data_IF_235871779652
#
_entry.id   IF_235871779652
#
_cell.length_a   1.000
_cell.length_b   1.000
_cell.length_c   1.000
_cell.angle_alpha   90.00
_cell.angle_beta   90.00
_cell.angle_gamma   90.00
#
_symmetry.space_group_name_H-M   'P 1'
#
loop_
_entity.id
_entity.type
_entity.pdbx_description
1 polymer ?
#
# COMPACT_ATOMS: atom_id res chain seq x y z
N UNK A 1 -60.05 -73.34 -8.99
CA UNK A 1 -59.21 -72.74 -9.92
C UNK A 1 -59.81 -70.93 -10.23
N UNK A 2 -59.11 -69.92 -9.71
CA UNK A 2 -59.40 -68.74 -9.52
C UNK A 2 -57.92 -68.62 -9.02
N UNK A 3 -56.50 -68.19 -10.05
CA UNK A 3 -55.64 -67.75 -9.66
C UNK A 3 -55.44 -66.29 -9.78
N UNK A 4 -55.74 -65.23 -8.48
CA UNK A 4 -55.51 -63.88 -8.47
C UNK A 4 -54.02 -63.40 -8.62
N UNK A 5 -53.38 -62.57 -10.30
CA UNK A 5 -52.33 -62.50 -10.12
C UNK A 5 -52.55 -61.13 -8.77
N UNK A 6 -51.52 -61.14 -7.57
CA UNK A 6 -51.25 -59.74 -7.57
C UNK A 6 -50.03 -59.47 -7.69
N UNK A 7 -50.58 -58.03 -8.60
CA UNK A 7 -49.42 -56.76 -9.24
C UNK A 7 -48.64 -56.40 -8.44
N UNK A 8 -47.40 -55.65 -8.09
CA UNK A 8 -46.37 -55.44 -7.22
C UNK A 8 -46.86 -54.01 -7.20
N UNK A 9 -46.99 -53.62 -5.97
CA UNK A 9 -47.10 -51.96 -5.78
C UNK A 9 -46.52 -51.29 -6.58
N UNK A 10 -44.97 -51.43 -6.26
CA UNK A 10 -44.04 -50.50 -6.64
C UNK A 10 -43.60 -50.83 -8.47
N UNK A 11 -43.83 -51.63 -8.97
CA UNK A 11 -43.71 -51.78 -10.57
C UNK A 11 -45.42 -51.08 -11.17
N UNK A 12 -46.22 -50.99 -10.53
CA UNK A 12 -47.46 -49.91 -10.97
C UNK A 12 -46.90 -48.60 -10.92
N UNK A 13 -46.20 -47.89 -9.62
CA UNK A 13 -45.78 -46.45 -9.52
C UNK A 13 -44.63 -46.37 -10.53
N UNK A 14 -43.40 -47.07 -10.84
CA UNK A 14 -42.43 -46.61 -11.82
C UNK A 14 -43.20 -46.54 -13.16
N UNK A 15 -44.45 -47.69 -13.98
CA UNK A 15 -44.88 -47.36 -15.18
C UNK A 15 -45.64 -46.54 -14.73
N UNK A 16 -46.02 -45.39 -14.17
CA UNK A 16 -46.99 -44.05 -13.68
C UNK A 16 -46.02 -43.14 -13.97
N UNK A 17 -44.21 -43.07 -13.38
CA UNK A 17 -43.52 -42.41 -13.26
C UNK A 17 -42.99 -42.09 -14.94
N UNK A 18 -42.80 -43.16 -15.61
CA UNK A 18 -42.58 -43.23 -17.03
C UNK A 18 -43.66 -42.39 -17.62
N UNK A 19 -44.78 -42.67 -17.51
CA UNK A 19 -45.64 -41.95 -18.59
C UNK A 19 -45.58 -41.05 -18.80
N UNK A 20 -45.73 -40.52 -17.00
CA UNK A 20 -45.68 -38.51 -16.68
C UNK A 20 -44.08 -38.26 -17.75
N UNK A 21 -43.14 -38.93 -17.52
CA UNK A 21 -41.87 -38.57 -18.29
C UNK A 21 -42.58 -38.44 -19.03
N UNK A 22 -42.70 -39.29 -19.96
CA UNK A 22 -42.70 -39.36 -21.58
C UNK A 22 -43.64 -38.52 -21.95
N UNK A 23 -45.07 -37.67 -21.64
CA UNK A 23 -46.37 -36.79 -21.20
C UNK A 23 -45.32 -35.51 -21.32
N UNK A 24 -44.93 -35.08 -19.96
CA UNK A 24 -43.92 -34.23 -20.04
C UNK A 24 -42.84 -33.33 -21.18
N UNK A 25 -42.10 -35.35 -21.74
CA UNK A 25 -41.31 -34.86 -22.79
C UNK A 25 -41.91 -34.29 -24.00
N UNK A 26 -42.86 -35.13 -24.29
CA UNK A 26 -43.83 -34.56 -25.33
C UNK A 26 -44.74 -33.51 -25.81
N UNK A 27 -44.85 -32.93 -24.15
CA UNK A 27 -45.73 -31.49 -24.19
C UNK A 27 -44.53 -30.85 -24.71
N UNK A 28 -43.13 -30.25 -23.87
CA UNK A 28 -42.36 -29.67 -23.84
C UNK A 28 -41.96 -29.64 -25.61
N UNK A 29 -42.09 -30.60 -26.02
CA UNK A 29 -41.71 -30.75 -27.67
C UNK A 29 -42.91 -30.09 -28.95
N UNK A 30 -43.74 -30.24 -28.26
CA UNK A 30 -45.33 -29.42 -29.18
C UNK A 30 -44.97 -28.02 -28.37
N UNK A 31 -44.72 -27.76 -27.24
CA UNK A 31 -44.76 -26.45 -27.12
C UNK A 31 -43.65 -25.65 -27.79
N UNK A 32 -42.39 -25.87 -28.27
CA UNK A 32 -41.42 -25.55 -28.94
C UNK A 32 -41.58 -25.45 -30.27
N UNK A 33 -42.06 -26.62 -30.78
CA UNK A 33 -42.62 -26.89 -31.97
C UNK A 33 -43.69 -25.74 -32.56
N UNK A 34 -44.56 -25.12 -31.45
CA UNK A 34 -45.60 -24.36 -31.37
C UNK A 34 -44.94 -22.85 -31.45
N UNK A 35 -44.05 -22.49 -30.22
CA UNK A 35 -43.31 -21.28 -30.68
C UNK A 35 -42.61 -20.90 -32.31
N UNK A 36 -41.68 -22.13 -32.62
CA UNK A 36 -41.43 -22.21 -33.94
C UNK A 36 -42.31 -21.65 -34.86
N UNK A 37 -43.39 -21.89 -35.02
CA UNK A 37 -44.28 -22.43 -35.73
C UNK A 37 -45.18 -20.84 -35.71
N UNK A 38 -44.90 -20.20 -34.94
CA UNK A 38 -45.60 -19.07 -34.26
C UNK A 38 -44.87 -18.33 -34.98
N UNK A 39 -43.09 -17.75 -34.35
CA UNK A 39 -42.81 -17.10 -34.91
C UNK A 39 -41.94 -16.60 -36.31
N UNK A 40 -42.40 -18.07 -37.24
CA UNK A 40 -42.06 -17.89 -38.10
C UNK A 40 -43.44 -17.75 -39.33
N UNK A 41 -44.29 -18.02 -38.53
CA UNK A 41 -45.51 -17.54 -38.95
C UNK A 41 -45.99 -16.08 -38.75
N UNK A 42 -45.94 -15.32 -37.88
CA UNK A 42 -45.64 -13.86 -37.91
C UNK A 42 -44.72 -13.25 -38.94
N UNK A 43 -43.77 -14.00 -39.97
CA UNK A 43 -42.96 -13.49 -40.54
C UNK A 43 -43.08 -13.43 -42.04
N UNK A 44 -44.27 -13.88 -42.34
CA UNK A 44 -44.76 -13.85 -43.68
C UNK A 44 -45.68 -12.43 -43.83
N UNK A 45 -45.18 -11.08 -44.65
CA UNK A 45 -46.00 -10.66 -45.49
C UNK A 45 -45.67 -9.49 -45.11
N UNK A 46 -44.37 -9.17 -44.98
CA UNK A 46 -43.79 -7.32 -45.30
C UNK A 46 -42.82 -6.89 -45.94
N UNK A 47 -42.71 -6.20 -47.26
CA UNK A 47 -41.62 -5.67 -47.56
C UNK A 47 -40.59 -5.34 -46.75
N UNK A 48 -39.51 -6.07 -46.85
CA UNK A 48 -38.31 -5.73 -46.23
C UNK A 48 -38.14 -4.58 -47.28
N UNK A 49 -38.08 -3.38 -46.58
CA UNK A 49 -37.73 -2.70 -47.28
C UNK A 49 -35.67 -2.93 -47.50
N UNK A 50 -35.12 -3.13 -48.73
CA UNK A 50 -33.76 -3.06 -48.69
C UNK A 50 -32.59 -2.61 -47.32
N UNK A 51 -32.41 -2.94 -46.90
CA UNK A 51 -31.88 -1.88 -45.87
C UNK A 51 -31.30 -0.82 -46.67
N UNK A 52 -31.86 0.24 -46.57
CA UNK A 52 -31.29 1.83 -46.33
C UNK A 52 -29.48 1.05 -45.81
N UNK A 53 -28.66 1.06 -46.79
CA UNK A 53 -27.38 0.92 -45.91
C UNK A 53 -27.67 1.94 -45.10
N UNK A 54 -28.25 2.09 -43.86
CA UNK A 54 -27.54 2.45 -42.49
C UNK A 54 -26.37 1.85 -42.85
N UNK A 55 -25.75 3.20 -43.31
CA UNK A 55 -23.91 3.58 -42.64
C UNK A 55 -23.94 3.16 -40.89
N UNK A 56 -24.14 1.84 -40.44
CA UNK A 56 -23.72 1.49 -39.53
C UNK A 56 -22.44 2.14 -39.42
N UNK A 57 -22.30 3.19 -39.35
CA UNK A 57 -20.66 3.67 -38.60
C UNK A 57 -21.06 2.79 -37.52
N UNK A 58 -20.12 1.71 -37.73
CA UNK A 58 -19.56 0.99 -36.72
C UNK A 58 -18.80 2.03 -36.01
N UNK A 59 -19.91 2.32 -34.57
CA UNK A 59 -19.15 3.16 -33.71
C UNK A 59 -18.36 2.13 -33.04
N UNK A 60 -16.96 2.53 -33.37
CA UNK A 60 -15.93 1.31 -32.85
C UNK A 60 -16.41 1.79 -31.37
N UNK A 61 -17.02 0.70 -30.78
CA UNK A 61 -16.72 0.32 -29.37
C UNK A 61 -15.25 0.72 -28.63
N UNK A 62 -14.87 1.54 -28.47
CA UNK A 62 -13.73 1.88 -27.90
C UNK A 62 -13.53 0.82 -26.70
N UNK A 63 -12.38 -0.29 -26.63
CA UNK A 63 -12.56 -1.19 -25.86
C UNK A 63 -12.36 -0.57 -24.36
N UNK A 64 -12.30 -0.82 -23.04
CA UNK A 64 -11.87 -0.29 -21.72
C UNK A 64 -10.76 0.49 -21.60
N UNK A 65 -9.89 -0.37 -22.53
CA UNK A 65 -8.45 -0.90 -22.24
C UNK A 65 -7.69 0.57 -23.46
N UNK A 66 -8.77 0.56 -24.68
CA UNK A 66 -8.27 1.54 -25.55
C UNK A 66 -8.49 2.75 -25.04
N UNK A 67 -10.01 3.09 -24.37
CA UNK A 67 -10.38 4.07 -23.43
C UNK A 67 -9.00 4.58 -22.40
N UNK A 68 -8.59 3.39 -21.54
CA UNK A 68 -7.46 3.76 -20.46
C UNK A 68 -6.28 4.02 -21.10
N UNK A 69 -6.02 3.63 -22.18
CA UNK A 69 -4.88 4.14 -22.85
C UNK A 69 -4.68 5.52 -23.43
N UNK A 70 -5.90 5.82 -23.82
CA UNK A 70 -5.82 7.79 -24.29
C UNK A 70 -5.84 8.43 -22.93
N UNK A 71 -6.79 8.04 -21.94
CA UNK A 71 -7.20 8.75 -20.20
C UNK A 71 -5.89 8.67 -19.82
N UNK A 72 -4.68 8.07 -20.10
CA UNK A 72 -3.32 7.59 -19.35
C UNK A 72 -2.34 9.04 -19.77
N UNK A 73 -2.46 9.38 -21.18
CA UNK A 73 -1.98 10.52 -22.09
C UNK A 73 -2.11 11.80 -21.49
N UNK A 74 -3.82 11.90 -20.84
CA UNK A 74 -4.72 13.23 -20.80
C UNK A 74 -4.38 13.66 -19.04
N UNK A 75 -4.05 15.24 -19.79
CA UNK A 75 -3.92 15.86 -18.43
C UNK A 75 -5.00 15.60 -17.33
N UNK A 76 -4.78 16.39 -15.96
CA UNK A 76 -5.68 16.51 -15.25
C UNK A 76 -6.83 17.11 -15.51
N UNK A 77 -6.95 17.93 -15.87
CA UNK A 77 -8.14 19.37 -16.37
C UNK A 77 -8.46 18.55 -17.32
N UNK A 78 -7.80 18.16 -18.28
CA UNK A 78 -8.32 17.08 -19.50
C UNK A 78 -9.45 15.77 -19.12
N UNK A 79 -8.91 15.04 -17.89
CA UNK A 79 -9.50 13.96 -17.16
C UNK A 79 -10.79 14.59 -16.66
N UNK A 80 -10.61 15.71 -15.82
CA UNK A 80 -11.51 16.40 -14.99
C UNK A 80 -12.76 16.68 -16.10
N UNK A 81 -12.46 16.82 -17.66
CA UNK A 81 -14.11 17.54 -18.69
C UNK A 81 -14.30 16.10 -18.54
N UNK A 82 -13.76 14.80 -18.84
CA UNK A 82 -14.39 13.66 -18.87
C UNK A 82 -15.22 13.36 -17.89
N UNK A 83 -15.33 13.59 -17.07
CA UNK A 83 -15.96 13.67 -15.82
C UNK A 83 -17.47 14.01 -15.91
N UNK A 84 -17.70 14.84 -16.98
CA UNK A 84 -19.24 14.62 -17.63
C UNK A 84 -19.53 13.70 -18.50
N UNK A 85 -18.97 12.93 -19.09
CA UNK A 85 -19.55 11.90 -19.99
C UNK A 85 -19.85 10.59 -19.42
N UNK A 86 -21.15 10.63 -19.61
CA UNK A 86 -22.17 9.69 -18.89
C UNK A 86 -21.95 8.37 -20.10
N UNK A 87 -21.36 8.62 -21.20
CA UNK A 87 -21.54 7.44 -22.79
C UNK A 87 -20.97 5.96 -22.06
N UNK A 88 -21.68 5.39 -21.83
CA UNK A 88 -21.60 3.60 -21.53
C UNK A 88 -20.21 3.36 -22.22
N UNK A 89 -19.09 2.57 -21.93
CA UNK A 89 -18.54 1.77 -22.43
C UNK A 89 -18.42 0.29 -22.16
N UNK A 90 -17.39 -0.53 -22.39
CA UNK A 90 -17.52 -1.97 -22.49
C UNK A 90 -17.77 -2.48 -21.13
N UNK A 91 -18.55 -3.27 -20.98
CA UNK A 91 -18.88 -4.31 -19.56
C UNK A 91 -19.78 -3.44 -18.41
N UNK A 92 -20.31 -1.78 -19.24
CA UNK A 92 -21.29 -1.31 -18.39
C UNK A 92 -20.97 -0.31 -17.80
N UNK A 93 -19.65 0.37 -18.06
CA UNK A 93 -18.87 1.28 -17.23
C UNK A 93 -19.20 2.73 -17.81
N UNK A 94 -19.27 3.42 -17.46
CA UNK A 94 -19.14 5.25 -17.98
C UNK A 94 -17.65 5.74 -17.91
N UNK A 95 -17.54 6.45 -19.40
CA UNK A 95 -16.75 6.97 -19.45
C UNK A 95 -15.83 8.12 -18.26
N UNK A 96 -17.09 8.29 -17.88
CA UNK A 96 -16.92 9.49 -16.42
C UNK A 96 -16.26 8.40 -15.23
N UNK A 97 -16.04 6.85 -14.98
CA UNK A 97 -16.09 6.35 -14.33
C UNK A 97 -14.64 6.01 -14.03
N UNK A 98 -14.09 5.64 -15.70
CA UNK A 98 -12.78 5.04 -15.84
C UNK A 98 -11.94 6.23 -16.12
N UNK A 99 -12.13 7.95 -16.44
CA UNK A 99 -12.16 9.13 -15.84
C UNK A 99 -11.24 9.35 -14.29
N UNK A 100 -12.07 9.09 -13.38
CA UNK A 100 -12.21 8.97 -12.11
C UNK A 100 -11.10 8.12 -11.69
N UNK A 101 -11.24 7.28 -12.18
CA UNK A 101 -10.15 5.71 -12.08
C UNK A 101 -8.44 6.54 -12.49
N UNK A 102 -8.35 7.06 -13.84
CA UNK A 102 -7.42 7.50 -13.91
C UNK A 102 -6.74 9.50 -13.32
N UNK A 103 -7.68 10.30 -12.65
CA UNK A 103 -7.25 11.09 -12.21
C UNK A 103 -6.81 10.29 -10.69
N UNK A 104 -7.95 9.39 -9.79
CA UNK A 104 -7.13 9.08 -8.40
C UNK A 104 -6.04 8.25 -8.76
N UNK A 105 -5.50 7.24 -9.76
CA UNK A 105 -4.61 6.06 -9.84
C UNK A 105 -2.97 7.19 -10.61
N UNK A 106 -3.12 8.34 -11.52
CA UNK A 106 -2.31 9.20 -11.90
C UNK A 106 -1.76 10.02 -11.49
N UNK A 107 -3.17 10.93 -11.21
CA UNK A 107 -3.06 12.47 -10.68
C UNK A 107 -3.19 12.30 -9.38
N UNK A 108 -3.03 11.53 -9.00
CA UNK A 108 -2.73 11.25 -6.73
C UNK A 108 -4.46 12.13 -6.54
N UNK A 109 -5.47 11.96 -7.35
CA UNK A 109 -6.60 12.86 -6.64
C UNK A 109 -7.42 12.40 -5.32
N UNK A 110 -7.58 13.50 -4.89
CA UNK A 110 -8.12 12.94 -3.45
C UNK A 110 -9.72 13.03 -3.55
N UNK A 111 -9.92 11.74 -3.63
CA UNK A 111 -11.43 11.26 -3.62
C UNK A 111 -12.15 11.41 -2.43
N UNK A 112 -11.39 10.84 -1.45
CA UNK A 112 -12.04 10.73 0.04
C UNK A 112 -11.73 12.15 0.60
N UNK A 113 -11.28 13.26 -0.15
CA UNK A 113 -11.49 14.68 0.56
C UNK A 113 -12.57 15.05 -0.74
N UNK A 114 -12.99 14.58 -1.43
CA UNK A 114 -14.15 15.06 -2.82
C UNK A 114 -15.63 14.54 -1.89
N UNK A 115 -15.24 14.03 -1.34
CA UNK A 115 -16.66 12.53 -0.77
C UNK A 115 -16.75 12.08 0.78
N UNK A 116 -15.94 13.04 1.60
CA UNK A 116 -15.74 12.85 2.89
C UNK A 116 -17.29 11.74 3.66
N UNK A 117 -16.74 10.75 4.47
CA UNK A 117 -17.26 10.50 4.63
C UNK A 117 -18.57 9.04 3.52
N UNK A 118 -18.27 8.97 2.60
CA UNK A 118 -19.28 8.58 1.42
C UNK A 118 -18.76 6.83 1.56
N UNK A 119 -19.14 5.89 1.50
CA UNK A 119 -18.80 4.69 1.27
C UNK A 119 -18.45 4.90 -0.13
N UNK A 120 -17.06 4.47 -0.59
CA UNK A 120 -16.54 4.05 -1.99
C UNK A 120 -16.07 2.48 -1.98
N UNK A 121 -16.97 1.90 -2.80
CA UNK A 121 -16.97 0.65 -2.85
C UNK A 121 -15.79 0.58 -4.11
N UNK A 122 -14.48 -0.16 -4.06
CA UNK A 122 -13.12 -0.11 -4.37
C UNK A 122 -13.09 -1.31 -5.39
N UNK A 123 -13.24 -1.34 -6.75
CA UNK A 123 -12.23 -2.49 -7.47
C UNK A 123 -10.70 -2.12 -7.75
N UNK A 124 -10.34 -3.35 -8.21
CA UNK A 124 -8.92 -3.57 -9.19
C UNK A 124 -9.82 -3.67 -10.88
N UNK A 125 -9.29 -3.38 -11.12
CA UNK A 125 -8.85 -3.48 -12.82
C UNK A 125 -8.02 -2.94 -13.67
N UNK A 126 -7.53 -4.37 -14.38
CA UNK A 126 -6.14 -4.67 -15.64
C UNK A 126 -6.66 -4.15 -16.48
N UNK A 127 -5.44 -3.25 -17.09
CA UNK A 127 -5.50 -3.04 -18.57
C UNK A 127 -4.03 -3.59 -18.92
N UNK A 128 -4.18 -3.28 -20.30
CA UNK A 128 -2.59 -3.76 -21.59
C UNK A 128 -2.38 -2.15 -22.09
N UNK A 129 -0.98 -1.91 -21.27
CA UNK A 129 -1.22 -0.61 -21.88
C UNK A 129 0.58 -0.96 -22.98
N UNK A 130 0.76 -0.21 -23.75
CA UNK A 130 2.06 -0.67 -24.46
C UNK A 130 2.57 -2.26 -23.72
N UNK A 131 2.15 -2.82 -23.72
CA UNK A 131 2.66 -4.53 -23.00
C UNK A 131 2.88 -4.72 -21.91
N UNK A 132 2.77 -3.44 -21.27
CA UNK A 132 2.82 -3.73 -19.30
C UNK A 132 0.88 -3.78 -19.69
N UNK A 133 0.87 -4.57 -17.83
CA UNK A 133 -0.37 -4.82 -17.33
C UNK A 133 -0.23 -3.20 -16.35
N UNK A 134 -1.32 -2.78 -16.18
CA UNK A 134 -1.21 -1.57 -15.50
C UNK A 134 -2.50 -2.16 -14.35
N UNK A 135 -2.56 -2.12 -13.05
CA UNK A 135 -4.15 -2.12 -12.99
C UNK A 135 -4.41 -0.42 -11.62
N UNK A 136 -5.82 -0.42 -12.13
CA UNK A 136 -6.35 0.98 -11.46
C UNK A 136 -7.77 0.31 -10.32
N UNK A 137 -8.07 1.36 -9.90
CA UNK A 137 -9.05 1.38 -9.09
C UNK A 137 -10.53 2.04 -9.54
N UNK A 138 -11.21 1.10 -9.45
CA UNK A 138 -12.47 1.61 -10.12
C UNK A 138 -13.28 2.02 -8.87
N UNK A 139 -14.37 2.95 -8.80
CA UNK A 139 -15.52 2.84 -8.12
C UNK A 139 -16.59 3.08 -8.51
N UNK A 140 -16.92 1.77 -8.64
CA UNK A 140 -18.55 1.71 -9.36
C UNK A 140 -19.52 2.17 -8.48
N UNK A 141 -20.96 2.66 -9.39
CA UNK A 141 -21.88 2.67 -8.31
C UNK A 141 -21.81 4.73 -7.86
N UNK A 142 -21.14 5.06 -8.16
CA UNK A 142 -21.48 6.49 -7.86
C UNK A 142 -22.34 7.34 -8.97
N UNK A 143 -23.19 7.94 -8.26
CA UNK A 143 -24.76 8.81 -8.67
C UNK A 143 -23.61 10.15 -9.20
N UNK A 144 -24.68 11.13 -10.08
CA UNK A 144 -24.69 11.77 -10.40
C UNK A 144 -24.08 13.45 -9.76
N UNK A 145 -24.63 13.08 -9.02
CA UNK A 145 -24.48 14.27 -7.45
C UNK A 145 -23.02 13.79 -6.97
N UNK A 146 -22.61 12.78 -6.57
CA UNK A 146 -21.38 12.29 -6.07
C UNK A 146 -20.16 13.04 -7.21
N UNK A 147 -20.45 12.69 -8.88
CA UNK A 147 -19.47 13.30 -9.46
C UNK A 147 -19.60 14.55 -10.35
N UNK A 148 -20.42 15.55 -9.40
CA UNK A 148 -20.91 16.82 -9.38
C UNK A 148 -20.19 17.59 -8.11
N UNK A 149 -20.06 16.65 -7.18
CA UNK A 149 -19.40 16.66 -5.45
C UNK A 149 -17.52 16.99 -5.95
N UNK A 150 -17.07 15.80 -6.76
CA UNK A 150 -15.92 15.52 -7.19
C UNK A 150 -15.33 16.40 -8.00
N UNK A 151 -16.44 16.79 -9.30
CA UNK A 151 -16.15 17.70 -10.31
C UNK A 151 -15.84 19.00 -9.49
N UNK A 152 -16.79 19.85 -8.76
CA UNK A 152 -16.52 21.04 -8.08
C UNK A 152 -15.56 21.13 -7.25
N UNK A 153 -15.02 19.62 -6.42
CA UNK A 153 -13.64 19.86 -5.51
C UNK A 153 -12.51 20.34 -6.16
N UNK A 154 -12.80 19.17 -7.62
CA UNK A 154 -11.21 19.37 -8.83
C UNK A 154 -11.24 20.70 -9.10
N UNK A 155 -12.21 21.82 -9.14
CA UNK A 155 -12.16 22.80 -9.63
C UNK A 155 -12.46 24.04 -8.89
N UNK A 156 -12.51 23.74 -7.77
CA UNK A 156 -12.49 24.50 -6.64
C UNK A 156 -11.02 24.77 -5.83
N UNK A 157 -10.73 24.05 -5.56
CA UNK A 157 -9.68 23.51 -4.46
C UNK A 157 -7.96 24.04 -5.18
N UNK A 158 -7.14 24.48 -4.72
CA UNK A 158 -6.01 24.62 -5.15
C UNK A 158 -4.88 23.54 -5.55
N UNK A 159 -5.25 22.60 -4.41
CA UNK A 159 -4.16 21.37 -4.69
C UNK A 159 -5.67 20.30 -4.06
N UNK A 160 -6.75 19.75 -5.10
CA UNK A 160 -7.05 18.46 -4.86
C UNK A 160 -6.04 17.49 -5.08
N UNK A 161 -4.99 17.28 -4.24
CA UNK A 161 -4.52 16.10 -4.16
C UNK A 161 -4.33 15.28 -2.65
N UNK A 162 -4.13 14.10 -3.02
CA UNK A 162 -3.25 13.43 -1.45
C UNK A 162 -2.42 13.57 -1.23
N UNK A 163 -2.24 13.67 -0.07
CA UNK A 163 -0.33 13.85 0.47
C UNK A 163 0.21 13.29 -0.39
N UNK A 164 0.42 12.33 -0.86
CA UNK A 164 1.26 11.62 -1.55
C UNK A 164 1.30 12.47 -2.68
N UNK A 165 0.05 13.09 -3.65
CA UNK A 165 0.04 13.90 -4.57
C UNK A 165 1.19 15.20 -4.67
N UNK A 166 0.54 16.15 -3.05
CA UNK A 166 1.41 16.94 -2.84
C UNK A 166 2.99 16.98 -3.10
N UNK A 167 3.50 15.72 -2.25
CA UNK A 167 5.26 15.35 -2.11
C UNK A 167 5.26 15.16 -3.39
N UNK A 168 4.47 14.81 -4.46
CA UNK A 168 4.90 14.60 -6.27
C UNK A 168 5.02 15.75 -6.65
N UNK A 169 4.22 16.28 -6.47
CA UNK A 169 4.26 17.46 -6.95
C UNK A 169 5.35 18.82 -6.87
N UNK A 170 5.68 18.05 -5.36
CA UNK A 170 7.03 19.09 -4.92
C UNK A 170 7.88 18.85 -5.22
N UNK A 171 8.18 17.62 -5.14
CA UNK A 171 9.28 16.83 -5.77
C UNK A 171 9.56 17.35 -7.61
N UNK A 172 8.86 17.06 -7.95
CA UNK A 172 8.61 17.46 -9.10
C UNK A 172 9.34 18.80 -10.06
N UNK A 173 9.21 19.79 -8.95
CA UNK A 173 9.24 21.16 -9.09
C UNK A 173 10.66 21.73 -8.56
N UNK A 174 11.32 22.87 -9.16
CA UNK A 174 12.77 23.41 -8.86
C UNK A 174 11.99 24.00 -7.84
N UNK A 175 11.48 25.23 -8.22
CA UNK A 175 10.68 25.65 -7.44
C UNK A 175 9.68 25.65 -7.14
N UNK A 176 8.84 25.34 -6.09
CA UNK A 176 7.55 25.10 -5.29
C UNK A 176 6.63 26.55 -5.14
N UNK A 177 5.75 26.86 -5.59
CA UNK A 177 4.12 27.65 -4.47
C UNK A 177 4.28 28.00 -3.21
N UNK A 178 4.51 29.26 -3.10
CA UNK A 178 4.10 29.05 -1.12
C UNK A 178 3.25 27.87 -0.52
N UNK A 179 1.89 28.22 -1.73
CA UNK A 179 0.76 27.22 -0.84
C UNK A 179 0.89 26.29 -0.89
N UNK A 180 1.57 25.26 -2.37
CA UNK A 180 2.26 24.01 -1.99
C UNK A 180 2.92 23.41 -0.70
N UNK A 181 3.59 24.19 -0.81
CA UNK A 181 4.94 24.35 0.71
C UNK A 181 3.76 24.43 1.94
N UNK A 182 2.66 25.15 1.78
CA UNK A 182 2.03 25.25 3.03
C UNK A 182 0.93 23.74 3.40
N UNK A 183 0.47 23.54 2.00
CA UNK A 183 -0.53 22.44 1.68
C UNK A 183 0.24 21.14 1.99
N UNK A 184 1.80 20.74 1.80
CA UNK A 184 2.27 20.02 2.09
C UNK A 184 2.52 19.83 3.80
N UNK A 185 3.53 20.91 4.12
CA UNK A 185 3.40 20.98 5.42
C UNK A 185 2.33 20.76 6.65
N UNK A 186 0.99 20.82 5.92
CA UNK A 186 -0.04 20.42 6.91
C UNK A 186 -0.74 19.58 6.79
N UNK A 187 0.09 18.18 5.73
CA UNK A 187 -0.23 16.60 5.80
C UNK A 187 0.13 15.97 7.32
N UNK A 188 -0.57 15.28 7.79
CA UNK A 188 0.06 14.33 9.08
C UNK A 188 1.59 13.84 8.78
N UNK A 189 1.70 13.22 7.57
CA UNK A 189 3.21 12.77 7.69
C UNK A 189 4.10 13.87 7.59
N UNK A 190 3.94 14.96 7.05
CA UNK A 190 5.25 15.69 7.20
C UNK A 190 4.94 16.82 8.57
N UNK A 191 3.51 16.88 9.28
CA UNK A 191 3.40 17.05 10.16
C UNK A 191 4.67 16.57 11.11
N UNK A 192 4.34 14.95 11.42
CA UNK A 192 4.86 13.97 12.51
C UNK A 192 6.27 14.16 12.08
N UNK A 193 6.72 14.70 10.94
CA UNK A 193 8.62 14.83 10.98
C UNK A 193 9.02 16.29 11.55
N UNK A 194 7.72 17.05 11.16
CA UNK A 194 8.51 18.59 11.81
C UNK A 194 7.86 18.64 13.45
N UNK A 195 6.89 18.11 13.81
CA UNK A 195 7.21 17.53 15.61
C UNK A 195 8.13 16.94 15.94
N UNK A 196 9.29 16.00 15.51
CA UNK A 196 10.37 15.75 15.81
C UNK A 196 11.17 16.98 15.80
N UNK A 197 10.98 17.54 14.81
CA UNK A 197 12.32 18.62 14.09
C UNK A 197 12.23 20.21 14.24
N UNK A 198 10.95 20.80 14.50
CA UNK A 198 10.81 21.59 14.62
C UNK A 198 11.76 22.91 15.48
N UNK A 199 12.12 22.21 16.74
CA UNK A 199 12.84 22.77 17.72
C UNK A 199 14.45 23.02 17.06
N UNK A 200 14.56 22.08 16.24
CA UNK A 200 16.15 22.64 15.42
C UNK A 200 16.13 23.17 14.10
N UNK A 201 14.63 22.60 13.28
CA UNK A 201 14.67 22.92 11.71
C UNK A 201 13.50 24.03 11.61
N UNK A 202 13.99 24.90 10.21
CA UNK A 202 13.08 26.08 10.15
C UNK A 202 12.17 24.93 9.09
N UNK A 203 10.83 25.47 8.09
CA UNK A 203 10.25 25.10 8.06
C UNK A 203 10.92 24.88 6.22
N UNK A 204 11.50 24.98 5.98
CA UNK A 204 11.67 25.37 4.63
C UNK A 204 13.32 24.28 4.76
N UNK A 205 13.82 24.30 6.31
CA UNK A 205 15.24 22.83 6.11
C UNK A 205 14.25 21.87 6.24
N UNK A 206 13.18 21.76 6.62
CA UNK A 206 12.04 20.49 6.71
C UNK A 206 11.99 20.15 5.38
N UNK A 207 11.02 21.10 4.65
CA UNK A 207 11.19 20.79 2.83
C UNK A 207 12.13 20.22 2.03
N UNK A 208 13.38 20.64 2.62
CA UNK A 208 14.47 20.34 1.80
C UNK A 208 14.73 18.83 1.95
N UNK A 209 14.84 18.31 3.64
CA UNK A 209 14.36 17.12 3.81
C UNK A 209 13.87 15.79 2.66
N UNK A 210 12.19 16.84 2.90
CA UNK A 210 11.23 15.93 2.64
C UNK A 210 11.44 15.79 0.86
N UNK A 211 11.95 17.11 0.05
CA UNK A 211 12.22 16.93 -1.15
C UNK A 211 13.46 16.06 -1.59
N UNK A 212 14.32 15.39 -0.33
CA UNK A 212 15.65 14.79 -0.58
C UNK A 212 14.94 13.29 0.14
N UNK A 213 13.67 12.76 0.35
CA UNK A 213 13.24 11.83 0.90
C UNK A 213 12.68 10.52 -0.40
N UNK A 214 12.17 9.87 0.17
CA UNK A 214 11.12 8.65 -0.25
C UNK A 214 9.57 9.02 0.51
N UNK A 215 9.01 8.92 -0.51
CA UNK A 215 7.28 9.22 0.09
C UNK A 215 6.90 7.82 0.89
N UNK A 216 7.77 6.85 1.06
CA UNK A 216 7.61 5.45 1.44
C UNK A 216 8.14 5.75 3.41
N UNK A 217 8.92 6.47 3.33
CA UNK A 217 9.76 6.88 4.55
C UNK A 217 8.95 7.78 5.20
N UNK A 218 8.29 9.02 4.33
CA UNK A 218 6.89 9.48 5.34
C UNK A 218 5.90 8.81 5.64
N UNK A 219 5.32 8.05 4.83
CA UNK A 219 3.86 7.42 4.65
C UNK A 219 3.64 6.47 6.08
N UNK A 220 5.07 6.11 6.16
CA UNK A 220 5.66 4.67 7.34
C UNK A 220 6.42 5.59 8.27
N UNK A 221 6.16 6.92 8.58
CA UNK A 221 7.28 7.56 9.41
C UNK A 221 7.37 6.59 11.08
N UNK A 222 8.23 5.76 11.10
CA UNK A 222 7.94 5.34 12.37
C UNK A 222 9.41 5.65 13.64
N UNK A 223 10.74 6.30 12.82
CA UNK A 223 12.20 6.27 13.44
C UNK A 223 12.51 7.39 12.69
N UNK A 224 13.01 8.39 13.06
CA UNK A 224 13.85 9.62 12.66
C UNK A 224 14.93 8.67 12.16
N UNK A 225 15.70 8.02 12.82
CA UNK A 225 17.36 7.26 11.94
C UNK A 225 17.10 6.77 10.43
N UNK A 226 15.83 6.14 10.58
CA UNK A 226 15.46 5.51 8.97
C UNK A 226 15.32 6.75 7.76
N UNK A 227 14.35 7.45 8.52
CA UNK A 227 13.92 8.35 7.93
C UNK A 227 15.36 9.63 6.90
N UNK A 228 15.99 10.18 8.12
CA UNK A 228 17.47 10.44 7.66
C UNK A 228 18.34 9.67 6.97
N UNK A 229 18.06 8.38 7.17
CA UNK A 229 19.33 8.04 6.13
C UNK A 229 18.59 7.26 4.68
N UNK A 230 17.35 7.26 4.69
CA UNK A 230 16.84 7.30 3.08
C UNK A 230 17.04 8.51 2.77
N UNK A 231 16.85 9.88 3.47
CA UNK A 231 17.57 11.23 2.62
C UNK A 231 18.73 10.93 2.40
N UNK A 232 20.08 10.75 3.19
CA UNK A 232 21.42 10.29 2.57
C UNK A 232 21.61 9.70 1.65
N UNK A 233 20.74 8.48 1.55
CA UNK A 233 20.67 8.28 0.14
C UNK A 233 20.72 8.94 -1.11
N UNK A 234 19.23 9.46 -0.90
CA UNK A 234 19.40 10.38 -2.28
C UNK A 234 20.14 11.78 -1.98
N UNK A 235 21.21 11.61 -1.44
CA UNK A 235 22.44 13.09 -1.03
C UNK A 235 22.01 14.28 -0.89
N UNK A 236 21.15 14.19 0.32
CA UNK A 236 21.19 15.02 1.38
C UNK A 236 22.13 15.36 2.97
N UNK A 237 22.83 16.50 2.33
CA UNK A 237 23.96 17.36 3.32
C UNK A 237 23.03 17.52 4.83
N UNK A 238 21.84 18.09 4.80
CA UNK A 238 21.61 18.19 6.08
C UNK A 238 20.98 16.97 6.75
N UNK A 239 20.57 16.10 6.23
CA UNK A 239 20.03 14.95 6.64
C UNK A 239 21.77 13.99 6.83
N UNK A 240 22.64 14.16 6.33
CA UNK A 240 23.68 13.59 6.40
C UNK A 240 24.59 14.51 8.24
N UNK A 241 24.36 15.48 8.42
CA UNK A 241 24.61 16.50 9.21
C UNK A 241 23.95 15.90 10.48
N UNK A 242 22.68 15.77 10.16
CA UNK A 242 21.20 15.64 11.54
C UNK A 242 21.54 14.33 11.94
N UNK A 243 21.74 13.10 11.09
CA UNK A 243 22.32 11.72 12.00
C UNK A 243 23.72 11.83 12.51
N UNK A 244 24.43 12.49 12.40
CA UNK A 244 25.81 12.72 13.28
C UNK A 244 25.42 13.65 13.97
N UNK A 245 24.87 14.29 14.66
CA UNK A 245 24.35 15.59 15.92
C UNK A 245 23.05 14.81 16.42
N UNK A 246 22.03 14.31 15.89
CA UNK A 246 20.98 13.77 17.03
C UNK A 246 21.44 12.38 17.34
N UNK A 247 22.14 11.48 16.43
CA UNK A 247 22.03 10.07 16.14
C UNK A 247 23.18 9.47 16.03
N UNK A 248 24.16 10.10 16.27
CA UNK A 248 25.47 9.80 16.68
C UNK A 248 25.91 8.13 16.71
N UNK A 249 25.35 7.81 17.60
CA UNK A 249 25.13 6.25 18.32
C UNK A 249 25.03 5.17 17.19
N UNK A 250 23.98 5.42 16.47
CA UNK A 250 22.88 4.91 15.33
C UNK A 250 24.26 4.45 14.71
N UNK A 251 24.69 6.07 14.26
CA UNK A 251 25.73 6.20 12.94
C UNK A 251 26.51 4.96 13.39
N UNK A 252 27.49 5.76 14.21
CA UNK A 252 28.64 4.57 14.81
C UNK A 252 28.36 3.06 14.51
N UNK A 253 27.15 2.57 14.95
CA UNK A 253 26.78 1.03 15.90
C UNK A 253 25.99 0.32 14.64
N UNK A 254 25.23 0.76 13.87
CA UNK A 254 24.18 0.15 12.86
C UNK A 254 24.27 0.36 11.47
N UNK A 255 24.59 1.48 11.58
CA UNK A 255 25.26 1.69 9.71
C UNK A 255 26.07 0.18 9.23
N UNK A 256 26.03 0.09 8.04
CA UNK A 256 27.10 -0.95 7.29
C UNK A 256 27.98 0.20 6.78
N UNK A 257 29.06 -0.12 5.71
CA UNK A 257 29.89 -0.30 5.62
C UNK A 257 29.94 0.72 4.40
N UNK A 258 28.86 0.74 3.68
CA UNK A 258 28.08 1.45 2.33
C UNK A 258 27.36 2.91 2.83
N UNK A 259 26.87 2.40 3.58
CA UNK A 259 26.00 3.60 4.22
C UNK A 259 26.99 4.55 5.11
N UNK A 260 27.63 4.18 5.69
CA UNK A 260 28.99 4.79 6.04
C UNK A 260 29.68 5.68 5.27
N UNK A 261 30.00 4.84 3.88
CA UNK A 261 30.74 5.60 3.10
C UNK A 261 30.34 6.88 2.48
N UNK A 262 29.02 6.54 2.13
CA UNK A 262 28.09 7.55 1.65
C UNK A 262 27.84 8.60 2.48
N UNK A 263 27.20 8.46 3.92
CA UNK A 263 26.97 9.53 4.90
C UNK A 263 28.54 10.39 4.68
N UNK A 264 29.73 9.38 5.29
CA UNK A 264 31.02 10.49 5.27
C UNK A 264 31.28 10.88 3.95
N UNK A 265 30.34 10.74 2.86
CA UNK A 265 30.86 11.07 1.46
C UNK A 265 30.03 13.03 1.46
N UNK A 266 29.39 12.87 2.22
CA UNK A 266 27.98 14.31 2.05
C UNK A 266 28.41 15.10 3.07
N UNK A 267 29.67 14.75 4.38
CA UNK A 267 29.95 15.66 5.67
C UNK A 267 30.91 16.10 5.05
N UNK A 268 30.54 17.51 4.19
CA UNK A 268 31.42 18.41 3.70
C UNK A 268 31.91 19.72 4.48
N UNK A 269 31.32 19.98 5.56
CA UNK A 269 31.16 20.67 7.07
C UNK A 269 32.29 20.38 8.03
N UNK A 270 33.06 21.45 8.22
CA UNK A 270 33.98 20.92 9.29
C UNK A 270 33.55 22.00 10.73
N UNK A 271 32.86 21.10 10.88
CA UNK A 271 32.46 21.70 12.69
C UNK A 271 33.20 20.49 13.56
N UNK A 272 33.51 21.39 14.92
CA UNK A 272 34.02 20.35 15.50
C UNK A 272 33.48 18.82 15.92
N UNK A 273 31.87 18.68 15.56
CA UNK A 273 31.52 17.25 15.74
C UNK A 273 31.52 16.84 14.81
N UNK A 274 31.40 16.88 12.96
CA UNK A 274 31.48 16.44 12.55
C UNK A 274 33.30 15.86 12.33
N UNK A 275 34.07 16.88 12.68
CA UNK A 275 35.70 16.33 12.44
C UNK A 275 35.90 15.29 13.86
N UNK A 276 35.53 15.24 14.79
CA UNK A 276 35.56 14.22 15.98
C UNK A 276 34.50 13.02 15.48
N UNK A 277 33.69 13.04 14.92
CA UNK A 277 32.65 11.81 14.24
C UNK A 277 33.55 11.29 12.76
N UNK A 278 34.15 11.90 11.97
CA UNK A 278 35.10 11.57 10.88
C UNK A 278 36.37 10.68 11.62
N UNK A 279 36.79 11.23 12.48
CA UNK A 279 38.10 11.15 13.40
C UNK A 279 37.60 9.80 13.98
N UNK A 280 36.89 9.56 14.84
CA UNK A 280 35.94 8.05 15.07
C UNK A 280 35.93 7.49 14.27
N UNK A 281 35.77 7.71 13.38
CA UNK A 281 35.58 6.25 12.73
C UNK A 281 36.53 5.81 11.58
N UNK A 282 37.38 6.76 11.21
CA UNK A 282 38.79 7.13 10.89
C UNK A 282 39.97 5.88 11.90
N UNK A 283 39.45 6.20 13.20
CA UNK A 283 40.28 5.44 14.33
C UNK A 283 39.90 3.95 14.61
N UNK A 284 39.15 3.42 13.86
CA UNK A 284 38.39 2.14 13.53
C UNK A 284 37.58 1.83 15.05
N UNK A 285 37.13 2.83 15.32
CA UNK A 285 36.36 2.76 17.43
C UNK A 285 34.88 1.91 16.61
N UNK A 286 34.25 1.57 15.39
CA UNK A 286 33.04 1.08 14.51
C UNK A 286 33.34 -0.68 15.64
N UNK A 287 32.41 -0.91 16.32
CA UNK A 287 31.90 -1.93 16.56
C UNK A 287 32.60 -2.85 15.63
N UNK A 288 32.42 -2.99 14.25
CA UNK A 288 32.76 -3.94 13.51
C UNK A 288 34.21 -4.32 12.97
N UNK A 289 34.85 -3.15 13.64
CA UNK A 289 36.00 -3.13 13.34
C UNK A 289 37.16 -3.34 15.07
N UNK A 290 36.58 -3.18 15.96
CA UNK A 290 37.07 -3.72 17.22
C UNK A 290 36.99 -5.29 17.21
N UNK A 291 37.09 -6.09 16.25
CA UNK A 291 36.96 -7.03 16.21
C UNK A 291 38.39 -7.85 15.43
N UNK A 292 38.85 -6.92 14.80
CA UNK A 292 40.33 -6.98 13.80
C UNK A 292 41.72 -6.35 14.88
N UNK A 293 41.29 -5.27 15.87
CA UNK A 293 42.67 -5.15 16.65
C UNK A 293 42.90 -6.38 17.62
N UNK A 294 43.99 -7.25 17.13
CA UNK A 294 45.01 -7.71 18.01
C UNK A 294 45.47 -7.32 19.24
N UNK A 295 44.63 -7.03 20.24
CA UNK A 295 45.10 -6.62 21.62
C UNK A 295 44.41 -7.65 22.56
N UNK A 296 45.52 -8.77 23.39
CA UNK A 296 45.75 -9.62 24.31
C UNK A 296 44.16 -9.17 25.21
N UNK A 297 42.97 -9.89 25.31
CA UNK A 297 41.86 -9.25 25.73
C UNK A 297 42.18 -9.14 27.48
N UNK A 298 41.74 -8.72 28.47
CA UNK A 298 41.67 -8.53 30.16
C UNK A 298 40.04 -9.56 29.85
N UNK A 299 39.97 -10.38 30.25
CA UNK A 299 38.85 -11.12 30.27
C UNK A 299 37.55 -10.46 31.32
N UNK A 300 36.82 -9.99 30.22
CA UNK A 300 35.25 -9.76 30.80
C UNK A 300 34.45 -10.85 30.62
N UNK A 301 34.65 -11.82 32.61
CA UNK A 301 33.62 -12.41 32.68
C UNK A 301 31.68 -12.37 32.26
N UNK A 302 31.35 -12.98 31.56
CA UNK A 302 30.08 -13.08 30.94
C UNK A 302 29.05 -13.81 32.03
N UNK A 303 28.53 -12.67 32.65
CA UNK A 303 27.70 -13.07 34.11
C UNK A 303 26.22 -13.73 33.53
N UNK A 304 26.54 -15.13 33.65
CA UNK A 304 25.85 -16.58 33.61
C UNK A 304 24.96 -16.82 34.60
N UNK A 305 23.51 -16.77 34.39
CA UNK A 305 21.97 -17.03 35.43
C UNK A 305 21.92 -18.20 35.14
N UNK A 306 21.56 -19.33 35.71
CA UNK A 306 20.48 -20.58 35.41
C UNK A 306 19.20 -20.66 35.94
N UNK A 307 18.76 -20.83 35.09
CA UNK A 307 17.18 -20.40 35.39
C UNK A 307 16.33 -21.65 36.28
N UNK A 308 15.79 -21.32 37.15
CA UNK A 308 15.25 -22.05 38.04
C UNK A 308 13.55 -22.30 38.03
N UNK A 309 13.27 -23.40 38.97
CA UNK A 309 11.84 -23.52 38.77
C UNK A 309 10.74 -22.33 38.86
N UNK A 310 10.09 -22.05 38.16
CA UNK A 310 9.08 -20.66 38.58
C UNK A 310 9.83 -19.65 37.85
N UNK A 311 10.69 -19.64 37.77
CA UNK A 311 11.25 -18.68 36.85
C UNK A 311 10.51 -18.19 35.42
N UNK A 312 10.36 -16.73 35.46
CA UNK A 312 9.62 -16.05 34.04
C UNK A 312 11.05 -14.97 33.00
N UNK A 313 11.02 -14.50 32.46
CA UNK A 313 12.00 -13.57 31.62
C UNK A 313 11.66 -12.21 33.15
N UNK A 314 10.68 -12.20 32.30
CA UNK A 314 9.90 -10.77 33.15
C UNK A 314 10.80 -10.48 35.17
N UNK A 315 10.43 -12.32 35.88
CA UNK A 315 11.18 -12.04 36.94
C UNK A 315 12.70 -11.55 36.90
N UNK A 316 13.36 -12.54 36.04
CA UNK A 316 14.89 -12.47 35.87
C UNK A 316 15.31 -10.70 35.70
N UNK A 317 14.17 -10.24 34.61
CA UNK A 317 14.55 -8.71 34.21
C UNK A 317 14.54 -7.87 35.36
N UNK A 318 13.39 -8.26 36.23
CA UNK A 318 13.42 -7.36 37.40
C UNK A 318 13.91 -7.72 38.20
N UNK A 319 14.51 -9.05 39.07
CA UNK A 319 15.89 -8.70 40.06
C UNK A 319 17.19 -8.36 39.14
N UNK A 320 17.55 -8.63 37.99
CA UNK A 320 18.68 -8.28 37.48
C UNK A 320 18.52 -7.05 36.88
N UNK A 321 17.55 -5.78 37.27
CA UNK A 321 17.36 -4.97 36.60
C UNK A 321 17.72 -4.50 35.03
N UNK A 322 17.34 -5.51 34.54
CA UNK A 322 17.35 -5.54 32.76
C UNK A 322 16.64 -5.31 32.24
N UNK A 323 16.13 -5.02 31.19
CA UNK A 323 15.13 -4.81 29.69
C UNK A 323 14.64 -6.38 29.24
N UNK A 324 13.41 -6.63 29.63
CA UNK A 324 12.96 -8.32 29.29
C UNK A 324 13.78 -8.55 27.77
N UNK A 325 13.64 -7.17 26.37
CA UNK A 325 14.02 -7.63 25.04
C UNK A 325 15.20 -7.69 25.31
N UNK A 326 15.93 -7.15 25.97
CA UNK A 326 17.76 -7.37 25.73
C UNK A 326 17.81 -8.77 26.56
N UNK A 327 17.15 -9.24 27.43
CA UNK A 327 17.74 -10.20 28.05
C UNK A 327 17.24 -11.78 27.09
N UNK A 328 16.13 -11.02 25.93
CA UNK A 328 15.48 -12.20 24.42
C UNK A 328 16.96 -12.18 23.78
N UNK A 329 17.24 -10.38 23.23
CA UNK A 329 18.02 -10.56 22.48
C UNK A 329 19.36 -11.22 22.69
N UNK A 330 20.06 -11.03 23.67
CA UNK A 330 20.68 -11.94 24.27
C UNK A 330 21.01 -13.00 24.46
N UNK A 331 19.90 -13.75 24.45
CA UNK A 331 19.97 -15.24 24.69
C UNK A 331 18.81 -16.13 23.60
N UNK A 332 18.93 -15.40 22.61
CA UNK A 332 17.82 -15.24 21.05
C UNK A 332 17.23 -16.41 21.60
N UNK A 333 16.12 -15.71 22.60
CA UNK A 333 14.86 -16.32 23.09
C UNK A 333 13.60 -15.99 22.98
N UNK A 334 13.04 -16.39 21.95
CA UNK A 334 11.62 -16.28 21.07
C UNK A 334 10.42 -16.24 21.72
N UNK A 335 10.40 -17.11 22.63
CA UNK A 335 8.98 -17.73 23.85
C UNK A 335 9.20 -16.81 25.21
N UNK A 336 7.87 -16.94 25.15
CA UNK A 336 8.03 -16.85 26.96
C UNK A 336 8.30 -17.71 28.07
N UNK A 337 8.19 -18.97 27.42
CA UNK A 337 8.57 -19.84 28.60
C UNK A 337 9.99 -19.93 28.91
N UNK A 338 10.42 -20.29 30.04
CA UNK A 338 11.89 -20.68 30.45
C UNK A 338 11.66 -21.73 30.62
N UNK A 339 12.70 -22.85 30.13
CA UNK A 339 12.57 -24.15 30.83
C UNK A 339 13.92 -24.14 32.10
N UNK A 340 13.68 -24.47 33.33
CA UNK A 340 14.61 -24.92 33.97
C UNK A 340 15.80 -25.10 34.18
N UNK A 341 17.04 -24.78 34.38
CA UNK A 341 18.69 -25.28 33.99
C UNK A 341 19.01 -24.83 32.50
N UNK A 342 18.41 -23.80 31.77
CA UNK A 342 18.94 -22.63 30.95
C UNK A 342 20.12 -21.78 31.61
N UNK A 343 20.82 -21.67 30.90
CA UNK A 343 21.88 -20.65 30.95
C UNK A 343 21.43 -19.04 30.27
N UNK A 344 21.36 -18.59 31.09
CA UNK A 344 21.13 -16.78 30.54
C UNK A 344 22.66 -16.11 30.20
N UNK A 345 22.90 -15.66 29.56
CA UNK A 345 23.35 -14.21 29.31
C UNK A 345 23.14 -13.16 30.07
N UNK A 346 23.42 -12.59 30.99
CA UNK A 346 23.13 -11.07 31.36
C UNK A 346 24.19 -9.92 31.03
N UNK A 347 23.91 -8.99 30.72
CA UNK A 347 24.90 -7.64 30.35
C UNK A 347 25.64 -7.05 31.72
N UNK A 348 26.53 -7.21 31.75
CA UNK A 348 27.73 -7.07 32.77
C UNK A 348 27.12 -6.39 34.00
N UNK A 349 27.38 -6.85 35.06
CA UNK A 349 27.90 -6.08 36.48
C UNK A 349 26.53 -5.35 37.15
N UNK A 350 25.33 -5.84 37.03
CA UNK A 350 24.78 -5.52 38.03
C UNK A 350 24.58 -6.59 39.14
N UNK A 351 24.51 -6.68 40.11
CA UNK A 351 24.38 -7.78 41.29
C UNK A 351 22.99 -7.76 42.04
N UNK A 352 22.06 -8.97 41.52
CA UNK A 352 20.61 -9.14 42.26
C UNK A 352 20.27 -7.74 42.85
N UNK A 353 19.12 -7.21 43.25
CA UNK A 353 18.84 -5.92 44.20
C UNK A 353 17.68 -6.84 45.39
N UNK A 354 19.16 -6.78 46.61
CA UNK A 354 18.16 -7.41 47.90
C UNK A 354 17.44 -6.17 48.49
N UNK A 355 16.34 -6.21 47.77
CA UNK A 355 15.05 -5.61 48.53
C UNK A 355 14.00 -6.27 49.04
N UNK A 356 13.46 -6.50 50.33
CA UNK A 356 12.60 -7.15 51.10
C UNK A 356 11.09 -6.87 50.37
#
# INVERSE_FOLDING_TARGET
>A
MKQDHFENPLAKRSRILVHVLIISGTLNLALLATFFTFVLKENKGGHFPLPVKEQKIQRVLLSNGDMLSRYFLMSFEELVKELYDETHVEQGYRKCDLALSCLVAFHYFDLERALPGFPLEKRQFTFINREKEISLPLYPGLSEGSFAAIRTFARTEIWPLTPEGLFQEFCARERSPDSLKEALLMTGEVYALKRKLHALLSDESILELVKRSKWSSLANFTSLQDFLLSCVEKDSQLAAYLLVHLEREFALRYLDNVQMEKLLSLLTEKTPEVEAFVAEVANGLRPENLTKQEVKPPQEKEHLYIVQPGDSLWKISREFDVKVEVLRMLNKIESDHLKPGTTLILPSDRSPSRDH
#
